data_IF_733168524045
#
_entry.id   IF_733168524045
#
_cell.length_a   1.000
_cell.length_b   1.000
_cell.length_c   1.000
_cell.angle_alpha   90.00
_cell.angle_beta   90.00
_cell.angle_gamma   90.00
#
_symmetry.space_group_name_H-M   'P 1'
#
loop_
_entity.id
_entity.type
_entity.pdbx_description
1 polymer ?
#
# COMPACT_ATOMS: atom_id res chain seq x y z
N UNK A 1 -14.94 17.54 0.57
CA UNK A 1 -13.76 17.41 0.16
C UNK A 1 -13.04 16.24 -0.82
N UNK A 2 -11.72 16.19 -1.63
CA UNK A 2 -11.43 14.96 -2.52
C UNK A 2 -10.41 14.56 -1.50
N UNK A 3 -10.64 13.21 -1.19
CA UNK A 3 -9.19 12.55 -0.22
C UNK A 3 -8.49 11.76 -2.03
N UNK A 4 -7.10 12.41 -1.50
CA UNK A 4 -5.82 12.47 -2.63
C UNK A 4 -5.01 11.03 -1.65
N UNK A 5 -5.04 9.95 -2.01
CA UNK A 5 -4.46 8.74 -1.26
C UNK A 5 -3.18 8.08 -2.20
N UNK A 6 -2.84 7.00 -1.18
CA UNK A 6 -2.36 5.88 -2.09
C UNK A 6 -2.68 4.86 -2.90
N UNK A 7 -3.02 4.11 -3.63
CA UNK A 7 -4.07 2.72 -4.06
C UNK A 7 -3.37 1.78 -3.35
N UNK A 8 -4.15 1.73 -1.76
CA UNK A 8 -3.58 0.44 -1.49
C UNK A 8 -4.48 0.29 -0.16
N UNK A 9 -4.32 -0.68 0.52
CA UNK A 9 -5.62 -1.18 1.36
C UNK A 9 -5.58 -0.22 2.46
N UNK A 10 -4.50 0.46 3.17
CA UNK A 10 -4.68 1.25 3.90
C UNK A 10 -5.32 3.13 3.49
N UNK A 11 -5.11 3.45 2.89
CA UNK A 11 -5.88 4.67 1.55
C UNK A 11 -7.02 4.18 1.57
N UNK A 12 -7.41 2.84 1.15
CA UNK A 12 -8.92 2.62 0.85
C UNK A 12 -9.60 2.73 2.32
N UNK A 13 -9.00 2.21 3.49
CA UNK A 13 -9.49 2.63 5.00
C UNK A 13 -9.98 3.82 5.21
N UNK A 14 -8.69 4.44 4.91
CA UNK A 14 -8.86 5.92 5.20
C UNK A 14 -10.37 6.93 4.69
N UNK A 15 -10.32 6.40 2.73
CA UNK A 15 -11.62 6.19 2.39
C UNK A 15 -12.87 6.41 3.06
N UNK A 16 -12.97 4.90 4.03
CA UNK A 16 -13.69 4.62 4.45
C UNK A 16 -14.34 5.56 5.56
N UNK A 17 -13.33 5.82 6.92
CA UNK A 17 -13.15 6.76 7.67
C UNK A 17 -13.87 8.35 7.32
N UNK A 18 -13.30 8.82 6.31
CA UNK A 18 -13.66 9.89 5.89
C UNK A 18 -14.66 10.69 4.94
N UNK A 19 -15.42 9.31 4.39
CA UNK A 19 -16.62 9.06 3.88
C UNK A 19 -17.94 8.92 5.10
N UNK A 20 -17.67 8.13 5.61
CA UNK A 20 -18.19 7.90 6.90
C UNK A 20 -18.13 8.73 7.63
N UNK A 21 -17.41 10.54 7.89
CA UNK A 21 -17.54 11.35 8.50
C UNK A 21 -18.24 12.37 7.75
N UNK A 22 -18.31 12.34 6.25
CA UNK A 22 -18.87 12.83 5.34
C UNK A 22 -17.99 14.53 4.65
N UNK A 23 -16.75 13.68 4.94
CA UNK A 23 -15.71 14.92 4.72
C UNK A 23 -15.43 14.87 3.33
N UNK A 24 -15.54 13.97 2.49
CA UNK A 24 -15.33 13.37 0.90
C UNK A 24 -16.45 12.93 0.52
N UNK A 25 -16.50 13.50 -0.81
CA UNK A 25 -17.18 13.01 -1.94
C UNK A 25 -16.50 12.31 -3.18
N UNK A 26 -15.46 12.45 -3.22
CA UNK A 26 -14.69 11.93 -4.20
C UNK A 26 -13.23 11.69 -3.92
N UNK A 27 -12.39 10.09 -4.37
CA UNK A 27 -11.31 9.82 -4.32
C UNK A 27 -10.32 9.93 -5.32
N UNK A 28 -9.05 10.31 -5.11
CA UNK A 28 -8.17 10.32 -6.35
C UNK A 28 -6.71 9.51 -6.14
N UNK A 29 -6.72 8.30 -6.31
CA UNK A 29 -5.32 7.81 -5.92
C UNK A 29 -4.07 8.63 -6.55
N UNK A 30 -3.16 8.28 -6.35
CA UNK A 30 -1.50 8.84 -6.96
C UNK A 30 -0.99 7.73 -5.65
N UNK A 31 0.25 8.34 -7.41
CA UNK A 31 1.65 7.36 -6.64
C UNK A 31 2.18 8.78 -5.72
N UNK A 32 2.93 8.20 -5.04
CA UNK A 32 3.59 9.56 -3.73
C UNK A 32 4.86 10.21 -4.62
N UNK A 33 5.06 10.02 -5.38
CA UNK A 33 6.48 10.57 -6.37
C UNK A 33 5.75 11.52 -7.25
N UNK A 34 4.86 11.20 -7.77
CA UNK A 34 3.67 11.91 -8.58
C UNK A 34 3.10 13.60 -7.79
N UNK A 35 2.89 13.29 -6.31
CA UNK A 35 2.82 14.79 -5.50
C UNK A 35 4.04 15.15 -5.38
N UNK A 36 5.09 14.65 -4.68
CA UNK A 36 6.75 14.81 -4.64
C UNK A 36 7.19 15.89 -6.55
N UNK A 37 6.52 15.21 -6.97
CA UNK A 37 7.14 15.73 -8.37
C UNK A 37 6.16 17.45 -9.17
N UNK A 38 5.32 17.50 -7.91
CA UNK A 38 3.87 18.50 -8.30
C UNK A 38 3.67 18.12 -9.61
N UNK A 39 3.14 17.12 -9.69
CA UNK A 39 2.71 16.84 -11.28
C UNK A 39 0.81 16.69 -10.79
N UNK A 40 0.21 16.41 -10.21
CA UNK A 40 -0.85 16.40 -9.13
C UNK A 40 -1.30 17.66 -8.55
N UNK A 41 -2.18 18.55 -8.89
CA UNK A 41 -2.33 20.16 -8.62
C UNK A 41 -3.40 19.67 -7.14
N UNK A 42 -3.12 20.31 -5.89
CA UNK A 42 -3.63 20.04 -4.99
C UNK A 42 -3.83 21.69 -4.26
N UNK A 43 -5.27 21.59 -3.21
CA UNK A 43 -5.72 22.66 -3.09
C UNK A 43 -6.54 22.47 -1.46
N UNK A 44 -6.95 23.56 -0.91
CA UNK A 44 -7.61 23.66 -0.07
C UNK A 44 -8.73 22.68 0.64
N UNK A 45 -9.19 22.10 -1.10
CA UNK A 45 -10.37 21.27 -1.00
C UNK A 45 -9.99 19.81 -1.07
N UNK A 46 -8.63 19.69 -1.11
CA UNK A 46 -7.95 18.00 -0.88
C UNK A 46 -7.67 17.67 0.94
N UNK A 47 -8.14 16.46 1.11
CA UNK A 47 -7.61 15.77 2.16
C UNK A 47 -6.31 14.67 1.68
N UNK A 48 -5.44 14.96 2.14
CA UNK A 48 -4.37 13.94 1.86
C UNK A 48 -3.89 13.29 2.92
N UNK A 49 -4.38 11.77 2.51
CA UNK A 49 -3.78 10.63 3.92
C UNK A 49 -3.13 9.55 2.83
N UNK A 50 -2.46 8.68 3.81
CA UNK A 50 -1.06 7.76 3.17
C UNK A 50 -0.26 8.47 1.90
N UNK A 51 0.17 9.65 1.84
CA UNK A 51 1.23 10.08 0.89
C UNK A 51 1.46 11.26 1.42
N UNK A 52 2.87 11.96 0.81
CA UNK A 52 3.61 13.31 1.57
C UNK A 52 2.91 14.19 1.42
N UNK A 53 2.88 15.17 2.36
CA UNK A 53 2.68 15.91 2.31
C UNK A 53 2.89 17.58 1.16
N UNK A 54 1.81 17.81 0.43
CA UNK A 54 1.68 19.40 0.24
C UNK A 54 1.18 20.92 0.15
N UNK A 55 1.97 21.38 0.37
CA UNK A 55 1.77 23.08 0.41
C UNK A 55 0.07 23.21 0.28
N UNK A 56 -0.66 23.97 0.95
CA UNK A 56 -2.24 24.42 0.40
C UNK A 56 -3.22 23.43 0.19
N UNK A 57 -2.65 21.97 0.77
CA UNK A 57 -3.87 21.21 1.50
C UNK A 57 -4.73 21.74 2.06
N UNK A 58 -6.29 21.25 2.52
CA UNK A 58 -7.32 21.41 3.49
C UNK A 58 -6.45 20.56 4.60
N UNK A 59 -6.56 19.66 4.48
CA UNK A 59 -6.01 18.27 5.73
C UNK A 59 -4.99 17.44 5.50
N UNK A 60 -4.25 16.98 6.23
CA UNK A 60 -2.97 16.01 6.10
C UNK A 60 -2.71 15.06 7.10
N UNK A 61 -2.45 13.89 6.91
CA UNK A 61 -2.91 12.34 7.74
C UNK A 61 -1.54 11.56 7.32
N UNK A 62 -0.56 11.20 8.07
CA UNK A 62 0.41 10.31 7.66
C UNK A 62 1.18 9.77 8.76
N UNK A 63 1.85 8.73 8.52
CA UNK A 63 2.59 7.67 9.24
C UNK A 63 3.74 7.38 9.31
N UNK A 64 4.31 7.88 8.05
CA UNK A 64 5.54 7.95 7.62
C UNK A 64 6.77 8.27 8.51
N UNK A 65 8.01 8.22 9.13
CA UNK A 65 8.69 8.87 9.88
C UNK A 65 9.69 9.78 9.32
N UNK A 66 9.94 9.74 7.84
CA UNK A 66 10.37 10.44 6.82
C UNK A 66 9.76 11.67 6.22
N UNK A 67 8.52 11.49 6.18
CA UNK A 67 7.51 13.03 6.17
C UNK A 67 7.45 13.82 7.12
N UNK A 68 7.66 13.61 8.60
CA UNK A 68 7.66 13.93 9.74
C UNK A 68 8.85 14.71 9.67
N UNK A 69 10.30 14.21 9.70
CA UNK A 69 11.79 15.01 9.33
C UNK A 69 11.29 15.85 8.26
N UNK A 70 10.68 15.51 7.19
CA UNK A 70 10.39 16.89 5.81
C UNK A 70 9.83 17.65 6.41
N UNK A 71 8.44 17.33 7.13
CA UNK A 71 7.78 18.78 7.63
C UNK A 71 8.74 19.62 8.75
N UNK A 72 9.58 19.43 9.34
CA UNK A 72 10.12 19.87 10.05
C UNK A 72 10.60 21.30 9.63
N UNK A 73 10.91 21.31 8.34
CA UNK A 73 11.11 22.19 7.36
C UNK A 73 9.70 22.80 6.00
N UNK A 74 9.08 22.48 6.46
CA UNK A 74 7.72 23.10 5.61
C UNK A 74 6.59 23.62 6.51
N UNK A 75 6.63 24.04 7.32
CA UNK A 75 5.89 24.58 7.90
C UNK A 75 4.61 24.19 8.98
N UNK A 76 3.50 25.09 8.85
CA UNK A 76 2.27 24.31 9.82
C UNK A 76 1.07 24.04 8.68
N UNK A 77 0.55 23.07 9.18
CA UNK A 77 -0.62 22.00 8.46
C UNK A 77 -1.81 21.96 9.77
N UNK A 78 -2.86 21.51 8.47
CA UNK A 78 -3.66 20.87 9.53
C UNK A 78 -4.37 19.66 9.48
N UNK A 79 -4.57 18.86 10.71
CA UNK A 79 -4.11 17.20 10.38
C UNK A 79 -3.86 16.42 11.53
N UNK A 80 -2.96 15.72 11.08
CA UNK A 80 -2.05 15.11 12.11
C UNK A 80 -1.02 13.77 10.92
N UNK A 81 0.25 14.22 11.80
CA UNK A 81 1.06 13.01 11.02
C UNK A 81 2.51 12.63 12.79
N UNK A 82 2.08 11.06 13.23
CA UNK A 82 2.49 10.55 14.02
C UNK A 82 2.38 9.39 13.48
N UNK A 83 3.69 8.53 14.06
CA UNK A 83 3.98 7.40 14.25
C UNK A 83 3.21 6.37 14.90
N UNK A 84 2.38 5.32 13.30
CA UNK A 84 0.98 5.07 13.49
C UNK A 84 1.06 3.59 13.03
N UNK A 85 0.47 2.36 12.90
CA UNK A 85 0.59 1.48 12.50
C UNK A 85 0.21 1.52 10.91
N UNK A 86 -0.88 2.28 10.61
CA UNK A 86 -1.28 2.97 9.34
C UNK A 86 -1.63 4.38 9.65
N UNK A 87 -1.78 4.80 8.03
CA UNK A 87 -2.81 6.48 7.68
C UNK A 87 -3.65 6.43 8.87
N UNK A 88 -4.47 4.80 8.09
CA UNK A 88 -5.83 5.22 8.65
C UNK A 88 -6.15 5.14 10.52
N UNK A 89 -5.07 4.45 10.65
CA UNK A 89 -5.15 4.63 12.30
C UNK A 89 -4.62 5.88 12.88
N UNK A 90 -3.77 6.89 11.95
CA UNK A 90 -3.66 8.18 12.18
C UNK A 90 -5.59 8.94 12.28
N UNK A 91 -6.04 8.72 11.52
CA UNK A 91 -7.16 9.49 10.93
C UNK A 91 -8.25 9.09 12.15
N UNK A 92 -8.47 7.60 12.02
CA UNK A 92 -9.34 6.89 13.36
C UNK A 92 -8.84 8.02 14.64
N UNK A 93 -7.20 7.72 14.64
CA UNK A 93 -7.01 8.90 16.39
C UNK A 93 -7.39 10.10 16.42
N UNK A 94 -7.10 10.77 15.38
CA UNK A 94 -7.55 12.10 15.17
C UNK A 94 -9.10 12.35 15.54
N UNK A 95 -9.82 11.41 14.91
CA UNK A 95 -11.46 12.01 14.87
C UNK A 95 -12.26 11.62 15.73
N UNK A 96 -11.39 10.52 16.56
CA UNK A 96 -12.13 9.55 17.80
C UNK A 96 -12.11 10.69 19.29
N UNK A 97 -11.29 11.84 19.02
CA UNK A 97 -11.27 12.65 20.30
C UNK A 97 -12.68 13.40 20.06
N UNK A 98 -13.56 13.47 19.41
CA UNK A 98 -14.74 13.95 19.36
C UNK A 98 -15.69 12.90 19.39
N UNK A 99 -17.05 13.20 19.84
CA UNK A 99 -17.80 12.27 20.83
C UNK A 99 -18.91 12.02 19.71
N UNK A 100 -18.80 13.21 18.66
CA UNK A 100 -20.09 12.79 17.55
C UNK A 100 -19.39 11.44 16.63
N UNK A 101 -18.19 12.20 16.02
CA UNK A 101 -17.34 11.20 15.47
C UNK A 101 -16.35 9.82 16.19
N UNK A 102 -16.77 9.57 17.09
CA UNK A 102 -16.22 8.55 18.22
C UNK A 102 -17.08 7.63 17.64
N UNK A 103 -18.65 7.90 18.14
CA UNK A 103 -19.93 7.10 17.58
C UNK A 103 -19.72 6.15 16.20
N UNK A 104 -19.47 7.56 15.38
CA UNK A 104 -19.50 6.84 13.79
C UNK A 104 -18.14 5.87 13.19
N UNK A 105 -17.51 6.36 13.77
CA UNK A 105 -15.83 5.39 13.39
C UNK A 105 -15.74 4.02 14.50
N UNK A 106 -16.32 3.77 15.27
CA UNK A 106 -15.95 2.82 16.51
C UNK A 106 -16.96 1.57 15.76
N UNK A 107 -17.49 1.67 15.00
CA UNK A 107 -17.71 -0.12 13.84
C UNK A 107 -16.87 -0.07 13.18
N UNK A 108 -15.87 0.84 12.71
CA UNK A 108 -14.92 0.62 11.89
C UNK A 108 -13.24 -0.09 12.47
N UNK A 109 -13.22 0.21 13.74
CA UNK A 109 -11.87 0.17 14.70
C UNK A 109 -11.68 -1.59 14.11
N UNK A 110 -12.27 -2.89 13.66
CA UNK A 110 -11.71 -3.65 13.11
C UNK A 110 -10.62 -3.62 11.82
N UNK A 111 -11.63 -2.61 11.40
CA UNK A 111 -11.15 -2.78 9.60
C UNK A 111 -9.90 -1.77 9.44
N UNK A 112 -9.36 -0.58 10.56
CA UNK A 112 -7.97 -0.03 11.01
C UNK A 112 -7.27 -0.97 11.62
N UNK A 113 -7.65 -1.84 12.25
CA UNK A 113 -6.74 -2.82 12.83
C UNK A 113 -6.13 -3.52 11.82
N UNK A 114 -7.07 -4.42 10.98
CA UNK A 114 -6.38 -4.89 9.58
C UNK A 114 -5.81 -4.12 8.93
N UNK A 115 -5.64 -2.75 8.69
CA UNK A 115 -4.81 -1.87 8.19
C UNK A 115 -3.55 -1.73 8.35
N UNK A 116 -3.59 -1.62 9.74
CA UNK A 116 -2.41 -1.40 10.44
C UNK A 116 -1.88 -3.05 10.59
N UNK A 117 -2.35 -3.87 10.31
CA UNK A 117 -1.82 -5.34 9.99
C UNK A 117 -1.19 -5.32 8.70
N UNK A 118 -1.86 -4.65 7.52
CA UNK A 118 -1.31 -4.84 6.44
C UNK A 118 -0.16 -4.01 6.23
N UNK A 119 -0.31 -2.98 6.66
CA UNK A 119 0.63 -1.86 6.21
C UNK A 119 2.17 -2.42 6.99
N UNK A 120 1.92 -2.32 8.84
CA UNK A 120 3.40 -3.08 9.12
C UNK A 120 3.75 -4.37 8.69
N UNK A 121 3.28 -4.79 8.00
CA UNK A 121 3.99 -6.19 7.00
C UNK A 121 3.60 -7.17 8.02
N UNK A 122 2.97 -7.36 8.75
CA UNK A 122 2.31 -8.52 10.11
C UNK A 122 2.39 -10.14 9.47
N UNK A 123 2.61 -10.02 8.47
CA UNK A 123 2.25 -11.03 7.65
C UNK A 123 2.52 -12.70 7.58
N UNK A 124 2.34 -14.15 7.78
CA UNK A 124 3.35 -14.80 8.41
C UNK A 124 3.60 -15.26 7.10
N UNK A 125 4.53 -16.17 7.29
CA UNK A 125 4.83 -17.26 6.40
C UNK A 125 4.03 -17.36 4.92
N UNK A 126 2.94 -18.35 5.51
CA UNK A 126 1.77 -18.82 4.82
C UNK A 126 1.09 -17.83 4.14
N UNK A 127 0.89 -16.68 4.80
CA UNK A 127 0.22 -15.68 4.16
C UNK A 127 0.77 -15.41 2.92
N UNK A 128 2.16 -15.32 3.18
CA UNK A 128 3.13 -14.72 1.43
C UNK A 128 3.35 -15.57 0.97
N UNK A 129 3.11 -17.01 0.99
CA UNK A 129 3.40 -18.33 0.24
C UNK A 129 1.38 -18.64 -0.32
N UNK A 130 1.10 -18.43 0.24
CA UNK A 130 -0.62 -18.94 -0.03
C UNK A 130 -1.25 -18.42 0.91
N UNK A 131 -1.53 -16.98 0.25
CA UNK A 131 -2.45 -15.90 1.01
C UNK A 131 -4.47 -16.43 0.94
N UNK A 132 -4.70 -15.83 1.86
CA UNK A 132 -6.37 -16.13 2.11
C UNK A 132 -6.58 -15.16 2.55
N UNK A 133 -7.99 -14.80 2.60
CA UNK A 133 -8.85 -13.81 2.84
C UNK A 133 -8.07 -12.38 3.25
N UNK A 134 -7.77 -11.48 4.44
CA UNK A 134 -7.16 -10.51 4.56
C UNK A 134 -6.01 -10.21 3.74
N UNK A 135 -4.66 -11.07 3.86
CA UNK A 135 -3.58 -11.04 2.82
C UNK A 135 -3.45 -11.34 1.50
N UNK A 136 -4.89 -11.83 0.66
CA UNK A 136 -4.90 -11.95 -0.28
C UNK A 136 -5.98 -10.64 -0.90
N UNK A 137 -6.89 -10.23 -0.49
CA UNK A 137 -6.74 -8.57 -0.76
C UNK A 137 -6.20 -7.73 -0.23
N UNK A 138 -4.99 -8.13 0.43
CA UNK A 138 -4.19 -6.62 0.37
C UNK A 138 -3.19 -7.03 -0.59
N UNK A 139 -2.63 -8.30 -0.89
CA UNK A 139 -1.80 -8.34 -2.57
C UNK A 139 -2.59 -7.77 -3.25
N UNK A 140 -3.97 -7.80 -3.66
CA UNK A 140 -4.79 -7.49 -4.91
C UNK A 140 -4.39 -6.23 -5.14
N UNK A 141 -5.21 -5.49 -3.54
CA UNK A 141 -4.78 -3.67 -3.61
C UNK A 141 -3.15 -3.58 -3.59
N UNK A 142 -2.36 -4.08 -3.34
CA UNK A 142 -1.08 -3.61 -3.45
C UNK A 142 -0.39 -3.36 -4.98
N UNK A 143 -0.43 -1.91 -5.41
CA UNK A 143 0.26 -1.93 -6.97
C UNK A 143 1.47 -2.39 -7.07
N UNK A 144 2.35 -2.95 -5.96
CA UNK A 144 2.95 -3.06 -5.93
C UNK A 144 4.07 -4.84 -6.22
N UNK A 145 2.48 -5.78 -6.65
CA UNK A 145 2.40 -7.15 -6.69
C UNK A 145 2.24 -6.90 -8.26
N UNK A 146 1.73 -5.94 -9.10
CA UNK A 146 2.01 -5.46 -10.76
C UNK A 146 0.23 -6.12 -11.31
N UNK A 147 -0.60 -6.94 -10.65
CA UNK A 147 -1.45 -6.61 -10.62
C UNK A 147 -2.27 -5.73 -12.11
N UNK A 148 -1.64 -4.36 -11.53
CA UNK A 148 -1.99 -3.40 -12.35
C UNK A 148 -1.41 -3.07 -13.44
N UNK A 149 -0.66 -4.32 -14.11
CA UNK A 149 -0.17 -4.17 -15.21
C UNK A 149 -1.08 -5.59 -16.31
N UNK A 150 -2.05 -5.89 -15.53
CA UNK A 150 -2.77 -7.03 -16.33
C UNK A 150 -3.62 -5.80 -17.35
N UNK A 151 -4.41 -6.17 -18.37
CA UNK A 151 -5.13 -5.51 -19.51
C UNK A 151 -6.50 -6.16 -19.32
N UNK A 152 -6.48 -7.64 -19.34
CA UNK A 152 -7.64 -7.98 -19.84
C UNK A 152 -8.66 -8.70 -18.69
N UNK A 153 -8.71 -7.86 -17.27
CA UNK A 153 -9.71 -7.76 -16.77
C UNK A 153 -10.90 -7.10 -16.98
N UNK A 154 -12.53 -7.28 -16.68
CA UNK A 154 -13.71 -6.86 -16.60
C UNK A 154 -13.42 -5.26 -16.35
N UNK A 155 -13.15 -5.02 -15.21
CA UNK A 155 -13.01 -3.61 -14.66
C UNK A 155 -11.16 -3.26 -14.69
N UNK A 156 -10.94 -2.29 -14.93
CA UNK A 156 -9.46 -1.84 -14.62
C UNK A 156 -9.21 -1.59 -13.18
N UNK A 157 -7.87 -2.14 -12.60
CA UNK A 157 -7.57 -2.21 -11.34
C UNK A 157 -8.01 -0.75 -10.54
N UNK A 158 -7.63 0.53 -11.17
CA UNK A 158 -8.36 1.77 -10.73
C UNK A 158 -9.75 1.89 -10.43
N UNK A 159 -10.66 1.24 -11.45
CA UNK A 159 -11.92 1.01 -11.14
C UNK A 159 -12.50 -0.07 -9.82
N UNK A 160 -11.68 -1.07 -9.89
CA UNK A 160 -12.04 -1.77 -8.46
C UNK A 160 -11.41 -1.22 -7.21
N UNK A 161 -10.23 -0.32 -7.39
CA UNK A 161 -10.04 0.15 -6.10
C UNK A 161 -10.64 1.24 -6.02
N UNK A 162 -11.78 2.39 -6.84
CA UNK A 162 -13.01 2.77 -6.38
C UNK A 162 -13.87 2.17 -5.72
N UNK A 163 -13.86 1.34 -5.95
CA UNK A 163 -15.27 0.43 -5.28
C UNK A 163 -15.14 -0.45 -4.01
N UNK A 164 -13.78 -0.53 -3.92
CA UNK A 164 -13.31 -1.05 -2.76
C UNK A 164 -13.52 0.02 -0.97
N UNK A 165 -13.51 1.17 -0.81
CA UNK A 165 -14.18 1.43 0.19
C UNK A 165 -15.57 1.37 0.50
N UNK A 166 -16.29 1.46 -0.31
CA UNK A 166 -18.20 1.12 -0.22
C UNK A 166 -18.40 -0.51 0.01
N UNK A 167 -17.44 -1.34 -0.85
CA UNK A 167 -17.24 -2.82 -0.22
C UNK A 167 -16.77 -2.77 1.31
N UNK A 168 -15.90 -2.45 1.85
CA UNK A 168 -15.12 -2.30 2.84
C UNK A 168 -16.48 -1.95 4.06
N UNK A 169 -17.43 -0.88 3.63
CA UNK A 169 -18.42 -0.69 4.35
C UNK A 169 -19.76 -1.54 4.98
N UNK A 170 -19.91 -2.68 3.90
CA UNK A 170 -20.82 -3.49 3.79
C UNK A 170 -20.50 -4.78 3.34
N UNK A 171 -19.57 -5.00 3.38
CA UNK A 171 -18.91 -6.94 3.06
C UNK A 171 -17.88 -7.09 3.75
N UNK A 172 -17.79 -8.25 4.19
CA UNK A 172 -16.48 -9.02 4.73
C UNK A 172 -16.04 -9.65 3.73
N UNK A 173 -14.39 -9.28 4.48
CA UNK A 173 -13.23 -10.23 3.38
C UNK A 173 -13.49 -10.75 2.21
N UNK A 174 -13.94 -12.04 3.02
CA UNK A 174 -14.24 -13.21 2.02
C UNK A 174 -15.43 -13.18 1.34
N UNK A 175 -16.43 -12.21 1.51
CA UNK A 175 -17.58 -12.05 0.42
C UNK A 175 -17.08 -10.96 -0.81
N UNK A 176 -16.40 -9.96 -0.12
CA UNK A 176 -15.45 -9.06 -1.12
C UNK A 176 -14.68 -10.10 -2.32
N UNK A 177 -13.77 -11.01 -1.58
CA UNK A 177 -12.92 -11.99 -2.83
C UNK A 177 -13.70 -12.72 -3.56
N UNK A 178 -15.11 -13.48 -2.99
CA UNK A 178 -16.08 -13.92 -4.04
C UNK A 178 -17.07 -12.97 -5.00
N UNK A 179 -16.97 -11.87 -5.17
CA UNK A 179 -17.07 -10.87 -6.13
C UNK A 179 -16.87 -11.33 -7.42
N UNK A 180 -17.48 -11.00 -8.71
CA UNK A 180 -16.68 -11.44 -10.19
C UNK A 180 -15.18 -10.82 -10.27
N UNK A 181 -15.45 -9.34 -9.86
CA UNK A 181 -14.19 -8.66 -10.43
C UNK A 181 -12.79 -9.54 -9.49
N UNK A 182 -13.12 -9.61 -7.79
CA UNK A 182 -12.02 -10.00 -7.08
C UNK A 182 -11.99 -10.95 -7.60
N UNK A 183 -13.12 -12.03 -7.81
CA UNK A 183 -12.35 -13.44 -8.00
C UNK A 183 -11.59 -13.91 -9.20
N UNK A 184 -11.82 -13.09 -10.34
CA UNK A 184 -10.46 -12.83 -11.61
C UNK A 184 -9.13 -12.67 -11.22
N UNK A 185 -9.07 -11.64 -9.70
CA UNK A 185 -7.94 -11.16 -9.77
C UNK A 185 -7.00 -12.28 -8.78
N UNK A 186 -8.13 -12.88 -7.64
CA UNK A 186 -7.07 -13.84 -7.18
C UNK A 186 -6.91 -15.53 -7.90
N UNK A 187 -7.63 -15.68 -9.23
CA UNK A 187 -7.76 -16.79 -10.01
C UNK A 187 -6.12 -16.27 -10.64
N UNK A 188 -5.74 -15.18 -11.24
CA UNK A 188 -4.28 -14.34 -11.88
C UNK A 188 -3.15 -14.27 -10.75
N UNK A 189 -3.78 -13.93 -9.97
CA UNK A 189 -2.57 -13.89 -8.70
C UNK A 189 -2.20 -15.32 -8.19
N UNK A 190 -2.57 -16.55 -7.81
CA UNK A 190 -2.88 -17.58 -8.10
C UNK A 190 -1.74 -18.29 -8.24
N UNK A 191 -2.10 -18.24 -9.95
CA UNK A 191 -1.62 -18.43 -11.12
C UNK A 191 -0.01 -18.01 -11.04
N UNK A 192 0.26 -16.86 -11.40
CA UNK A 192 1.04 -15.50 -11.43
C UNK A 192 1.97 -15.82 -10.62
N UNK A 193 1.99 -16.23 -8.75
CA UNK A 193 2.69 -16.09 -7.74
C UNK A 193 3.74 -17.32 -8.06
N UNK A 194 3.13 -18.19 -8.69
CA UNK A 194 3.36 -19.95 -8.72
C UNK A 194 4.73 -19.52 -9.55
N UNK A 195 4.67 -18.68 -10.93
CA UNK A 195 5.41 -18.30 -11.66
C UNK A 195 6.75 -17.36 -11.02
N UNK A 196 6.01 -16.50 -10.34
CA UNK A 196 6.95 -15.57 -9.31
C UNK A 196 8.02 -15.91 -8.50
N UNK A 197 7.76 -16.68 -7.86
CA UNK A 197 8.50 -17.79 -7.09
C UNK A 197 10.02 -18.59 -7.91
N UNK A 198 9.54 -19.27 -9.12
CA UNK A 198 10.42 -19.51 -9.60
C UNK A 198 11.36 -18.79 -10.26
N UNK A 199 10.92 -17.36 -11.20
CA UNK A 199 11.70 -16.16 -11.45
C UNK A 199 12.51 -15.88 -10.16
N UNK A 200 12.45 -15.92 -9.22
CA UNK A 200 13.47 -15.29 -8.46
C UNK A 200 14.36 -16.20 -7.50
N UNK A 201 14.22 -17.31 -8.20
CA UNK A 201 15.53 -18.43 -7.79
C UNK A 201 16.32 -18.15 -8.94
N UNK A 202 16.00 -17.75 -10.23
CA UNK A 202 16.99 -17.66 -11.54
C UNK A 202 17.76 -15.94 -11.21
N UNK A 203 16.92 -15.12 -11.06
CA UNK A 203 16.99 -13.48 -10.51
C UNK A 203 17.67 -13.37 -9.44
N UNK A 204 17.87 -13.80 -8.26
CA UNK A 204 18.69 -13.73 -7.30
C UNK A 204 19.99 -13.69 -6.87
N UNK A 205 20.87 -13.06 -6.05
CA UNK A 205 22.20 -13.22 -5.91
C UNK A 205 22.10 -12.92 -4.25
N UNK A 206 22.96 -13.93 -3.36
CA UNK A 206 22.96 -13.80 -1.92
C UNK A 206 24.34 -13.15 -1.87
N UNK A 207 24.55 -11.70 -1.41
CA UNK A 207 25.47 -11.17 -0.76
C UNK A 207 25.65 -10.56 0.75
N UNK A 208 25.76 -11.71 1.56
CA UNK A 208 26.00 -11.61 2.78
C UNK A 208 24.49 -11.51 3.30
N UNK A 209 23.79 -10.68 3.97
CA UNK A 209 22.72 -9.75 4.73
C UNK A 209 21.84 -9.62 3.35
N UNK A 210 22.25 -9.70 2.16
CA UNK A 210 21.49 -8.69 1.02
C UNK A 210 21.12 -9.72 0.17
N UNK A 211 19.87 -9.69 -0.03
CA UNK A 211 19.21 -10.00 -1.61
C UNK A 211 18.91 -9.19 -2.58
N UNK A 212 20.13 -9.39 -3.36
CA UNK A 212 20.03 -8.59 -4.93
C UNK A 212 19.27 -9.28 -5.65
N UNK A 213 18.11 -9.16 -6.06
CA UNK A 213 17.15 -9.37 -7.26
C UNK A 213 17.36 -8.43 -8.79
N UNK A 214 17.77 -9.50 -10.18
CA UNK A 214 17.68 -8.62 -11.07
C UNK A 214 16.97 -8.86 -12.01
N UNK A 215 15.82 -8.11 -11.91
CA UNK A 215 14.51 -8.42 -13.15
C UNK A 215 14.88 -7.38 -14.36
N UNK A 216 15.84 -6.55 -14.33
CA UNK A 216 16.13 -6.36 -16.18
C UNK A 216 16.22 -7.24 -17.42
N UNK A 217 15.69 -7.09 -17.89
CA UNK A 217 15.14 -7.89 -19.35
C UNK A 217 14.44 -8.80 -19.24
N UNK A 218 13.75 -9.14 -18.00
CA UNK A 218 12.29 -9.63 -18.07
C UNK A 218 11.20 -8.98 -19.05
N UNK A 219 10.92 -9.58 -20.03
CA UNK A 219 10.08 -8.29 -20.60
C UNK A 219 8.08 -8.86 -19.97
N UNK A 220 7.77 -10.12 -19.37
CA UNK A 220 6.67 -10.43 -18.26
C UNK A 220 6.95 -10.57 -17.18
N UNK A 221 6.93 -9.84 -16.37
CA UNK A 221 7.71 -9.91 -15.03
C UNK A 221 6.23 -10.63 -14.47
N UNK A 222 5.85 -11.87 -13.64
CA UNK A 222 4.80 -12.11 -13.25
C UNK A 222 4.36 -11.17 -11.77
N UNK A 223 3.21 -11.65 -11.63
CA UNK A 223 2.20 -11.14 -10.10
C UNK A 223 3.29 -11.72 -9.24
N UNK A 224 3.40 -11.08 -8.34
CA UNK A 224 4.20 -11.56 -6.97
C UNK A 224 4.27 -10.51 -5.62
N UNK A 225 4.14 -11.13 -4.83
CA UNK A 225 4.04 -10.01 -3.46
C UNK A 225 5.80 -9.63 -2.83
N UNK A 226 5.74 -8.61 -3.00
CA UNK A 226 7.23 -8.30 -2.09
C UNK A 226 8.19 -8.72 -1.10
N UNK A 227 7.04 -9.41 -0.10
CA UNK A 227 7.64 -10.42 0.69
C UNK A 227 8.17 -11.88 0.43
N UNK A 228 8.03 -12.71 -0.39
CA UNK A 228 8.05 -13.95 -0.94
C UNK A 228 9.32 -14.01 -0.99
N UNK A 229 10.72 -13.08 -2.01
CA UNK A 229 12.05 -13.10 -1.21
C UNK A 229 12.26 -13.60 0.30
N UNK A 230 11.37 -12.84 1.33
CA UNK A 230 12.25 -12.97 2.70
C UNK A 230 11.85 -14.58 2.87
N UNK A 231 10.57 -14.93 2.64
CA UNK A 231 10.03 -16.48 3.04
C UNK A 231 11.46 -17.25 2.10
N UNK A 232 11.43 -17.19 0.94
CA UNK A 232 12.67 -18.23 0.23
C UNK A 232 13.92 -17.71 0.42
N UNK A 233 14.90 -17.07 0.99
CA UNK A 233 15.82 -16.25 1.71
C UNK A 233 15.80 -15.60 2.95
N UNK A 234 15.76 -17.04 4.11
CA UNK A 234 14.74 -16.23 5.57
C UNK A 234 16.37 -15.56 6.08
N UNK A 235 17.46 -16.32 5.83
CA UNK A 235 18.60 -15.06 6.73
C UNK A 235 18.94 -14.15 6.30
N UNK A 236 18.59 -13.87 5.03
CA UNK A 236 18.72 -12.30 4.80
C UNK A 236 17.99 -11.44 5.46
N UNK A 237 18.24 -9.89 5.77
CA UNK A 237 17.20 -9.21 6.27
C UNK A 237 17.08 -8.00 5.56
N UNK A 238 17.65 -7.56 4.53
CA UNK A 238 17.19 -6.53 3.38
C UNK A 238 17.37 -7.03 2.09
N UNK A 239 16.50 -6.81 1.08
CA UNK A 239 16.32 -6.84 -0.39
C UNK A 239 16.89 -5.48 -1.34
N UNK A 240 17.68 -5.50 -2.28
CA UNK A 240 17.69 -4.52 -3.31
C UNK A 240 17.03 -5.08 -4.47
N UNK A 241 16.17 -4.85 -5.45
CA UNK A 241 15.51 -5.01 -6.01
C UNK A 241 16.22 -4.19 -7.60
N UNK A 242 16.23 -4.41 -8.72
CA UNK A 242 17.15 -4.09 -9.86
C UNK A 242 15.42 -3.99 -11.00
N UNK A 243 15.31 -3.18 -11.96
CA UNK A 243 14.07 -3.30 -12.69
C UNK A 243 14.18 -2.25 -13.99
N UNK A 244 13.86 -2.56 -15.26
CA UNK A 244 13.45 -1.78 -16.35
C UNK A 244 12.61 -0.66 -15.87
N UNK A 245 13.22 0.71 -15.64
CA UNK A 245 11.98 1.65 -16.08
C UNK A 245 11.43 1.73 -16.97
N UNK A 246 10.69 2.80 -17.18
CA UNK A 246 9.90 3.26 -18.86
C UNK A 246 10.92 2.78 -19.93
N UNK A 247 10.63 1.94 -21.12
CA UNK A 247 11.17 1.92 -22.08
C UNK A 247 12.35 1.58 -21.86
N UNK A 248 12.77 1.24 -20.75
CA UNK A 248 14.35 0.71 -20.66
C UNK A 248 15.15 1.97 -20.54
N UNK A 249 14.67 3.35 -20.32
CA UNK A 249 15.46 4.75 -20.21
C UNK A 249 16.50 5.03 -18.74
N UNK A 250 15.83 3.98 -17.95
CA UNK A 250 16.95 4.24 -16.23
C UNK A 250 16.50 2.93 -16.05
N UNK A 251 17.31 2.77 -14.89
CA UNK A 251 16.90 1.60 -14.34
C UNK A 251 16.27 1.90 -12.53
N UNK A 252 15.50 0.91 -12.30
CA UNK A 252 14.89 1.11 -10.78
C UNK A 252 15.15 0.64 -10.20
N UNK A 253 15.61 0.83 -8.79
CA UNK A 253 16.25 0.27 -7.65
C UNK A 253 14.94 0.42 -6.45
N UNK A 254 14.88 -0.71 -5.98
CA UNK A 254 14.24 -0.80 -4.39
C UNK A 254 14.68 -1.41 -3.34
N UNK A 255 14.96 -0.61 -2.65
CA UNK A 255 15.39 -1.22 -1.09
C UNK A 255 14.17 -1.66 -0.39
N UNK A 256 14.35 -2.77 0.64
CA UNK A 256 13.33 -3.10 1.59
C UNK A 256 14.00 -4.08 2.37
N UNK A 257 13.46 -3.81 3.92
CA UNK A 257 13.81 -4.77 5.12
C UNK A 257 12.81 -6.14 4.88
N UNK A 258 13.13 -6.94 5.46
CA UNK A 258 12.62 -8.24 5.34
C UNK A 258 11.82 -8.21 7.04
N UNK A 259 10.58 -8.40 6.74
CA UNK A 259 9.42 -8.58 7.68
C UNK A 259 9.88 -9.29 8.58
N UNK A 260 10.37 -10.48 8.36
CA UNK A 260 10.81 -11.71 9.00
C UNK A 260 11.84 -11.82 10.28
N UNK A 261 13.32 -11.23 9.00
CA UNK A 261 14.53 -10.98 10.06
C UNK A 261 14.96 -9.66 9.93
N UNK A 262 14.39 -9.15 11.25
CA UNK A 262 14.66 -7.42 11.36
C UNK A 262 15.66 -7.50 11.90
N UNK A 263 16.53 -7.76 11.74
CA UNK A 263 18.17 -7.66 12.46
C UNK A 263 18.79 -6.30 12.12
N UNK A 264 18.09 -5.80 10.58
CA UNK A 264 19.00 -4.42 9.43
C UNK A 264 18.98 -3.52 10.71
N UNK A 265 19.66 -2.51 10.85
CA UNK A 265 19.92 -1.48 11.30
C UNK A 265 19.64 -0.07 10.40
N UNK A 266 19.74 -0.54 9.19
CA UNK A 266 19.80 0.60 7.72
C UNK A 266 19.00 1.19 8.04
N UNK A 267 18.60 2.49 7.92
CA UNK A 267 17.39 3.49 7.68
C UNK A 267 17.53 3.27 6.04
N UNK A 268 16.28 2.77 5.42
CA UNK A 268 16.54 2.93 4.10
C UNK A 268 15.60 4.16 3.60
N UNK A 269 14.94 4.80 4.24
CA UNK A 269 13.64 5.94 4.37
C UNK A 269 14.16 7.05 4.21
N UNK A 270 15.89 7.77 4.98
CA UNK A 270 16.48 8.55 4.95
C UNK A 270 17.39 8.94 3.61
#
# INVERSE_FOLDING_TARGET
MRLVTRSDFDGSVCAVLLSELGLIDDILYVHPKDLQDHKIQVTGNDILANVPYVSGCGLWFDHHSSECERLKLQGRFEGNSAEAPSAAAVVFEYYRKHPECRVRLNPFEPLVDMAGWVDSGRFSREDVLDPQGLAMLAFIADPRTGLGRKRDFRISNFDLMKRLPGLLRSHTIDEILELSDFRERVEVYREENRRYREILYHCVRIQDSVILIDFRGIADLPVGNRFMEYVLFPDQNISIRLADGLQRKFAMISVGHSIFNRTCAVDVGL
#
